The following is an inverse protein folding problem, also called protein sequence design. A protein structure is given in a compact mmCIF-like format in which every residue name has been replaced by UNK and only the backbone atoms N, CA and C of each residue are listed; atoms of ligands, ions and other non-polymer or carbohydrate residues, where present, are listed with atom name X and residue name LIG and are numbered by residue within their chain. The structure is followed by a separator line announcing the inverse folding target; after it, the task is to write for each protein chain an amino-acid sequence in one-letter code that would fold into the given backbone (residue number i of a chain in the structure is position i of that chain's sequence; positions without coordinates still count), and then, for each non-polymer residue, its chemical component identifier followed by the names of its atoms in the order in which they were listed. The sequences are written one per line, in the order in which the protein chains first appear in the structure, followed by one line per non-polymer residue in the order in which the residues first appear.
data_IF_060663878634
#
_entry.id   IF_060663878634
#
_cell.length_a   1.000
_cell.length_b   1.000
_cell.length_c   1.000
_cell.angle_alpha   90.00
_cell.angle_beta   90.00
_cell.angle_gamma   90.00
#
_symmetry.space_group_name_H-M   'P 1'
#
loop_
_entity.id
_entity.type
_entity.pdbx_description
1 polymer ?
#
# COMPACT_ATOMS: atom_id res chain seq x y z
N UNK A 1 -3.28 12.25 -13.13
CA UNK A 1 -3.78 12.81 -14.55
C UNK A 1 -5.95 11.73 -14.31
N UNK A 2 -5.86 11.20 -13.19
CA UNK A 2 -7.18 10.80 -12.96
C UNK A 2 -8.01 11.06 -12.29
N UNK A 3 -7.66 11.75 -10.69
CA UNK A 3 -8.15 12.67 -10.26
C UNK A 3 -8.73 13.84 -10.76
N UNK A 4 -8.17 14.70 -11.44
CA UNK A 4 -8.54 15.88 -11.88
C UNK A 4 -9.97 15.50 -12.73
N UNK A 5 -9.93 14.02 -13.61
CA UNK A 5 -11.04 13.79 -14.60
C UNK A 5 -12.01 13.23 -13.59
N UNK A 6 -11.71 13.18 -12.56
CA UNK A 6 -12.97 12.31 -11.16
C UNK A 6 -13.32 13.89 -10.77
N UNK A 7 -12.76 15.30 -10.57
CA UNK A 7 -13.57 15.92 -9.65
C UNK A 7 -14.07 16.60 -10.99
N UNK A 8 -13.89 16.93 -12.43
CA UNK A 8 -14.50 17.35 -13.07
C UNK A 8 -16.06 16.52 -13.86
N UNK A 9 -15.72 15.55 -12.83
CA UNK A 9 -17.29 14.11 -13.20
C UNK A 9 -17.97 14.85 -12.01
N UNK A 10 -17.72 15.34 -10.99
CA UNK A 10 -18.87 15.99 -9.91
C UNK A 10 -19.84 16.88 -10.28
N UNK A 11 -21.10 16.78 -10.03
CA UNK A 11 -22.34 18.17 -10.09
C UNK A 11 -21.77 19.05 -10.10
N UNK A 12 -22.65 20.09 -10.82
CA UNK A 12 -21.76 21.92 -10.45
C UNK A 12 -22.44 22.02 -8.71
N UNK A 13 -23.53 21.35 -8.33
CA UNK A 13 -23.64 22.00 -7.02
C UNK A 13 -23.23 21.43 -5.59
N UNK A 14 -22.18 20.08 -5.79
CA UNK A 14 -21.15 19.63 -5.15
C UNK A 14 -19.75 20.58 -5.11
N UNK A 15 -19.70 21.06 -6.62
CA UNK A 15 -18.38 21.65 -7.01
C UNK A 15 -18.87 23.36 -6.07
N UNK A 16 -19.77 23.98 -5.85
CA UNK A 16 -20.14 25.11 -5.29
C UNK A 16 -19.75 24.48 -4.01
N UNK A 17 -20.35 23.76 -3.21
CA UNK A 17 -20.74 23.88 -2.01
C UNK A 17 -19.49 23.41 -1.34
N UNK A 18 -18.26 22.88 -2.27
CA UNK A 18 -17.06 21.80 -1.54
C UNK A 18 -15.88 22.37 -2.10
N UNK A 19 -15.72 23.63 -2.98
CA UNK A 19 -14.49 24.24 -3.64
C UNK A 19 -15.17 25.39 -3.45
N UNK A 20 -13.53 26.39 -3.35
CA UNK A 20 -13.46 28.20 -3.51
C UNK A 20 -14.76 28.46 -4.52
N UNK A 21 -15.19 29.59 -4.35
CA UNK A 21 -15.78 30.65 -5.45
C UNK A 21 -14.74 30.61 -6.42
N UNK A 22 -15.68 30.39 -8.06
CA UNK A 22 -14.43 30.32 -8.98
C UNK A 22 -13.92 29.04 -9.74
N UNK A 23 -13.91 28.40 -8.91
CA UNK A 23 -13.67 26.88 -9.17
C UNK A 23 -14.03 26.24 -10.24
N UNK A 24 -15.21 26.80 -10.44
CA UNK A 24 -15.85 26.17 -11.56
C UNK A 24 -15.60 26.90 -12.84
N UNK A 25 -15.94 27.98 -12.79
CA UNK A 25 -15.19 29.06 -14.01
C UNK A 25 -13.86 28.26 -14.25
N UNK A 26 -13.10 27.73 -13.64
CA UNK A 26 -11.77 27.30 -13.84
C UNK A 26 -10.40 28.80 -13.34
N UNK A 27 -10.63 29.68 -12.30
CA UNK A 27 -10.34 30.43 -12.09
C UNK A 27 -8.68 30.37 -11.57
N UNK A 28 -7.85 30.66 -12.08
CA UNK A 28 -6.21 30.10 -11.74
C UNK A 28 -6.23 29.93 -10.55
N UNK A 29 -6.59 30.84 -9.41
CA UNK A 29 -6.46 30.74 -8.00
C UNK A 29 -7.12 30.16 -7.44
N UNK A 30 -8.63 30.08 -7.41
CA UNK A 30 -9.47 29.41 -6.88
C UNK A 30 -8.80 27.47 -7.31
N UNK A 31 -8.29 27.03 -8.64
CA UNK A 31 -7.77 26.02 -8.92
C UNK A 31 -6.85 25.91 -8.19
N UNK A 32 -6.02 26.88 -7.97
CA UNK A 32 -4.19 26.36 -7.51
C UNK A 32 -4.57 26.18 -6.50
N UNK A 33 -5.98 26.93 -5.07
CA UNK A 33 -5.66 26.31 -4.02
C UNK A 33 -6.42 25.65 -3.59
N UNK A 34 -7.32 24.99 -4.56
CA UNK A 34 -7.65 23.70 -4.16
C UNK A 34 -6.64 22.26 -4.82
N UNK A 35 -6.05 22.85 -5.76
CA UNK A 35 -4.98 21.67 -5.72
C UNK A 35 -3.74 21.56 -4.66
N UNK A 36 -3.46 23.08 -4.07
CA UNK A 36 -2.79 22.68 -2.81
C UNK A 36 -3.44 22.10 -1.51
N UNK A 37 -4.77 22.29 -1.76
CA UNK A 37 -5.54 22.20 -0.46
C UNK A 37 -5.09 20.00 -0.60
N UNK A 38 -5.78 19.87 -1.83
CA UNK A 38 -5.60 18.57 -2.33
C UNK A 38 -4.31 17.53 -2.13
N UNK A 39 -3.65 18.21 -2.57
CA UNK A 39 -1.84 17.94 -1.85
C UNK A 39 -1.37 17.44 -0.96
N UNK A 40 -1.87 18.55 -0.10
CA UNK A 40 -1.31 18.85 1.55
C UNK A 40 -2.48 17.27 1.99
N UNK A 41 -3.80 17.54 1.78
CA UNK A 41 -4.75 16.15 2.36
C UNK A 41 -3.76 14.68 2.27
N UNK A 42 -3.85 14.71 0.70
CA UNK A 42 -3.21 13.45 0.00
C UNK A 42 -1.86 13.01 0.73
N UNK A 43 -0.84 14.02 1.41
CA UNK A 43 0.00 13.63 1.85
C UNK A 43 -0.16 13.78 3.38
N UNK A 44 -0.80 13.95 4.45
CA UNK A 44 -1.37 13.57 5.37
C UNK A 44 -1.38 12.13 5.30
N UNK A 45 -2.97 11.76 4.80
CA UNK A 45 -3.63 10.46 4.41
C UNK A 45 -2.22 9.54 4.14
N UNK A 46 -1.29 9.53 3.05
CA UNK A 46 -0.37 8.54 2.73
C UNK A 46 0.71 8.91 4.38
N UNK A 47 0.78 9.94 4.94
CA UNK A 47 1.88 9.99 6.10
C UNK A 47 1.39 9.22 7.35
N UNK A 48 0.07 9.29 7.17
CA UNK A 48 -0.64 8.59 8.24
C UNK A 48 -0.70 7.28 7.99
N UNK A 49 -0.65 6.42 6.28
CA UNK A 49 -0.97 5.05 6.20
C UNK A 49 0.56 4.40 6.34
N UNK A 50 1.44 5.54 5.52
CA UNK A 50 2.64 5.11 5.92
C UNK A 50 2.95 4.28 7.68
N UNK A 51 3.15 5.20 8.28
CA UNK A 51 2.70 5.02 9.80
C UNK A 51 1.74 3.78 10.08
N UNK A 52 0.62 3.32 9.87
CA UNK A 52 0.50 1.98 9.90
C UNK A 52 1.14 0.77 9.43
N UNK A 53 1.74 1.09 8.22
CA UNK A 53 2.48 0.30 7.64
C UNK A 53 3.50 -0.12 8.10
N UNK A 54 4.31 0.82 8.97
CA UNK A 54 5.65 0.84 9.83
C UNK A 54 5.44 0.57 11.45
N UNK A 55 3.96 0.03 11.62
CA UNK A 55 3.85 0.01 13.22
C UNK A 55 4.77 -1.34 13.61
N UNK A 56 5.09 -1.20 14.75
CA UNK A 56 6.16 -1.71 15.46
C UNK A 56 7.40 -1.28 15.12
N UNK A 57 7.62 -0.91 14.02
CA UNK A 57 8.65 -0.12 13.82
C UNK A 57 9.41 0.92 13.85
N UNK A 58 10.58 1.41 14.47
CA UNK A 58 11.72 2.38 15.02
C UNK A 58 12.97 2.23 14.30
N UNK A 59 13.78 3.27 13.81
CA UNK A 59 15.23 3.87 13.71
C UNK A 59 15.47 3.11 14.34
N UNK A 60 15.90 3.77 16.14
CA UNK A 60 16.43 3.10 17.20
C UNK A 60 15.98 2.02 17.87
N UNK A 61 14.87 0.73 17.47
CA UNK A 61 14.41 -0.09 17.94
C UNK A 61 13.83 0.16 19.43
N UNK A 62 12.88 1.19 19.64
CA UNK A 62 12.26 1.69 20.95
C UNK A 62 11.10 0.33 21.67
N UNK A 63 11.60 -0.38 22.31
CA UNK A 63 11.03 -1.22 23.01
C UNK A 63 9.87 -0.88 23.89
N UNK A 64 8.74 0.10 23.86
CA UNK A 64 7.64 0.85 23.90
C UNK A 64 6.64 0.52 23.33
N UNK A 65 7.19 0.41 21.97
CA UNK A 65 6.28 0.14 20.91
C UNK A 65 5.78 -0.84 20.50
N UNK A 66 4.28 -1.10 20.18
CA UNK A 66 3.64 -2.30 19.81
C UNK A 66 4.47 -3.59 18.96
N UNK A 67 4.12 -4.52 19.26
CA UNK A 67 4.92 -6.02 18.02
C UNK A 67 4.29 -4.96 16.49
N UNK A 68 5.26 -5.89 15.69
CA UNK A 68 4.80 -5.59 14.18
C UNK A 68 3.58 -6.50 14.27
N UNK A 69 2.71 -6.12 13.60
CA UNK A 69 1.42 -6.68 13.15
C UNK A 69 1.46 -7.52 12.40
N UNK A 70 0.60 -8.80 12.81
CA UNK A 70 0.23 -9.95 11.13
C UNK A 70 0.08 -9.05 10.39
N UNK A 71 -0.26 -10.35 9.43
CA UNK A 71 -1.37 -9.80 8.20
C UNK A 71 -2.94 -9.22 8.23
N UNK A 72 -3.18 -10.32 9.03
CA UNK A 72 -4.93 -9.89 9.57
C UNK A 72 -4.60 -8.75 10.54
N UNK A 73 -3.82 -8.27 11.23
CA UNK A 73 -4.16 -7.24 12.29
C UNK A 73 -4.04 -5.89 11.13
N UNK A 74 -3.12 -6.13 11.03
CA UNK A 74 -2.34 -5.05 9.66
C UNK A 74 -4.06 -4.95 8.74
N UNK A 75 -4.39 -5.96 8.36
CA UNK A 75 -5.55 -5.51 7.24
C UNK A 75 -6.57 -4.86 7.87
N UNK A 76 -6.90 -5.21 9.06
CA UNK A 76 -8.09 -4.49 10.11
C UNK A 76 -7.61 -3.24 10.50
N UNK A 77 -6.37 -2.43 10.80
CA UNK A 77 -5.75 -1.79 10.95
C UNK A 77 -5.93 -0.60 9.43
N UNK A 78 -5.64 -1.38 8.31
CA UNK A 78 -5.84 -0.82 7.22
C UNK A 78 -7.05 -0.30 6.81
N UNK A 79 -8.00 -1.41 7.07
CA UNK A 79 -9.33 -1.47 6.36
C UNK A 79 -9.86 -0.18 7.51
N UNK A 80 -9.95 -0.23 8.39
CA UNK A 80 -10.23 0.99 9.38
C UNK A 80 -9.65 2.23 9.49
N UNK A 81 -8.08 2.55 9.37
CA UNK A 81 -7.76 4.10 8.42
C UNK A 81 -8.56 4.18 7.30
N UNK A 82 -8.88 3.69 6.13
CA UNK A 82 -9.76 3.93 5.18
C UNK A 82 -10.46 4.15 4.97
N UNK A 83 -11.87 3.09 6.49
CA UNK A 83 -12.85 3.58 6.42
C UNK A 83 -13.36 4.70 7.90
N UNK A 84 -12.94 5.32 8.03
CA UNK A 84 -12.83 6.34 8.97
C UNK A 84 -14.46 6.44 9.73
N UNK A 85 -15.47 6.32 9.24
CA UNK A 85 -16.90 6.68 9.97
C UNK A 85 -17.50 5.51 9.74
N UNK A 86 -16.48 3.96 9.43
CA UNK A 86 -16.90 2.70 9.93
C UNK A 86 -16.16 1.96 10.58
N UNK A 87 -15.01 2.95 11.74
CA UNK A 87 -14.21 2.64 12.81
C UNK A 87 -14.48 1.90 13.90
N UNK A 88 -15.82 1.91 14.06
CA UNK A 88 -15.89 0.87 15.24
C UNK A 88 -16.69 0.13 14.41
N UNK A 89 -16.68 -0.67 13.30
CA UNK A 89 -16.84 -2.05 13.06
C UNK A 89 -16.03 -3.29 13.89
N UNK A 90 -16.99 -4.41 13.89
CA UNK A 90 -16.05 -6.06 15.05
C UNK A 90 -15.11 -5.94 13.75
N UNK A 91 -14.27 -6.84 14.43
CA UNK A 91 -13.04 -7.27 14.23
C UNK A 91 -12.74 -8.46 13.17
N UNK A 92 -14.30 -9.04 13.52
CA UNK A 92 -14.62 -10.51 12.79
C UNK A 92 -15.64 -10.15 11.78
N UNK A 93 -16.40 -8.74 11.69
CA UNK A 93 -16.82 -8.10 10.63
C UNK A 93 -15.89 -8.13 9.25
N UNK A 94 -14.70 -7.02 9.73
CA UNK A 94 -13.66 -6.72 9.06
C UNK A 94 -13.05 -7.86 8.22
N UNK A 95 -12.63 -8.60 9.14
CA UNK A 95 -12.01 -9.94 8.75
C UNK A 95 -12.36 -10.62 7.51
N UNK A 96 -14.15 -10.52 7.21
CA UNK A 96 -14.66 -10.85 6.23
C UNK A 96 -14.72 -10.02 5.29
N UNK A 97 -14.77 -8.30 5.28
CA UNK A 97 -14.45 -7.45 4.43
C UNK A 97 -12.96 -7.62 3.52
N UNK A 98 -12.39 -8.26 4.42
CA UNK A 98 -11.06 -8.19 3.92
C UNK A 98 -10.53 -9.32 3.27
N UNK A 99 -11.50 -10.35 3.45
CA UNK A 99 -11.23 -11.80 3.70
C UNK A 99 -10.55 -12.28 2.16
N UNK A 100 -10.56 -11.63 1.18
CA UNK A 100 -10.11 -11.63 -0.39
C UNK A 100 -8.59 -12.03 -0.15
N UNK A 101 -8.09 -12.74 -0.08
CA UNK A 101 -6.41 -12.87 -0.23
C UNK A 101 -5.48 -11.90 -1.47
N UNK A 102 -6.25 -11.27 -1.87
CA UNK A 102 -5.67 -10.36 -3.10
C UNK A 102 -5.61 -8.75 -2.54
N UNK A 103 -6.47 -8.64 -1.66
CA UNK A 103 -6.67 -7.77 -0.95
C UNK A 103 -5.71 -7.41 0.59
N UNK A 104 -5.60 -8.40 1.55
CA UNK A 104 -4.48 -8.75 1.86
C UNK A 104 -3.14 -8.61 1.72
N UNK A 105 -2.75 -9.82 0.80
CA UNK A 105 -1.50 -9.75 -0.47
C UNK A 105 -0.75 -8.07 -0.56
N UNK A 106 -2.29 -7.45 -1.38
CA UNK A 106 -1.46 -5.96 -0.81
C UNK A 106 -1.38 -5.38 -0.22
N UNK A 107 -1.94 -5.15 0.94
CA UNK A 107 -1.48 -4.58 2.01
C UNK A 107 0.17 -5.32 2.92
N UNK A 108 0.25 -6.63 2.70
CA UNK A 108 1.53 -7.22 2.94
C UNK A 108 2.80 -6.69 2.19
N UNK A 109 2.36 -6.75 0.60
CA UNK A 109 2.99 -5.74 -0.15
C UNK A 109 3.54 -4.79 -0.08
N UNK A 110 2.34 -3.81 0.24
CA UNK A 110 3.01 -2.31 0.92
C UNK A 110 3.35 -1.99 2.20
N UNK A 111 3.25 -3.05 2.91
CA UNK A 111 3.79 -3.09 4.32
C UNK A 111 5.49 -3.39 4.26
N UNK A 112 5.94 -4.61 3.26
CA UNK A 112 7.13 -5.12 2.83
C UNK A 112 7.85 -3.52 1.55
N UNK A 113 7.34 -3.67 0.89
CA UNK A 113 7.82 -1.97 0.20
C UNK A 113 7.94 -0.88 0.86
N UNK A 114 7.16 -0.34 1.94
CA UNK A 114 7.62 0.62 2.71
C UNK A 114 8.74 0.53 3.73
N UNK A 115 9.01 -1.15 3.99
CA UNK A 115 10.02 -0.95 5.03
C UNK A 115 11.42 -1.10 4.43
N UNK A 116 11.42 -1.80 3.30
CA UNK A 116 12.70 -1.98 2.64
C UNK A 116 13.25 -0.61 1.79
N UNK A 117 11.92 -0.03 1.30
CA UNK A 117 11.97 1.72 0.95
C UNK A 117 12.96 2.56 2.19
N UNK A 118 12.13 2.32 3.43
CA UNK A 118 12.77 2.45 4.54
C UNK A 118 14.19 2.60 5.16
N UNK A 119 14.52 1.33 4.85
CA UNK A 119 15.74 0.74 5.67
C UNK A 119 16.90 0.70 4.11
N UNK A 120 16.64 0.88 3.07
CA UNK A 120 17.59 0.86 2.01
C UNK A 120 18.03 2.46 1.78
N UNK A 121 19.14 2.22 1.91
CA UNK A 121 19.82 4.31 2.24
C UNK A 121 20.03 4.73 0.50
N UNK A 122 20.27 3.64 -0.35
CA UNK A 122 20.12 4.13 -1.53
C UNK A 122 18.51 4.75 -2.21
N UNK A 123 17.76 4.12 -1.58
CA UNK A 123 16.12 4.58 -1.52
C UNK A 123 15.58 5.99 -1.37
N UNK A 124 16.70 6.79 -0.05
CA UNK A 124 16.12 7.80 0.70
C UNK A 124 15.55 9.00 -0.69
N UNK A 125 15.85 9.11 -1.48
CA UNK A 125 15.64 10.18 -2.19
C UNK A 125 14.49 9.69 -3.60
N UNK A 126 14.07 8.61 -3.13
CA UNK A 126 12.84 8.17 -4.31
C UNK A 126 11.73 7.28 -3.89
N UNK A 127 10.54 8.41 -4.64
CA UNK A 127 9.21 8.35 -3.65
C UNK A 127 8.83 6.54 -3.47
N UNK A 128 9.27 5.95 -2.31
CA UNK A 128 8.44 4.78 -1.85
C UNK A 128 6.98 4.42 -2.56
N UNK A 129 6.27 5.65 -2.90
CA UNK A 129 4.67 5.49 -3.63
C UNK A 129 5.30 5.27 -4.98
N UNK A 130 6.23 5.65 -5.41
CA UNK A 130 6.33 5.65 -7.40
C UNK A 130 6.73 4.21 -7.35
N UNK A 131 7.27 3.62 -6.31
CA UNK A 131 8.01 2.71 -6.70
C UNK A 131 7.31 1.59 -6.50
N UNK A 132 6.21 1.46 -5.55
CA UNK A 132 4.78 0.22 -5.40
C UNK A 132 4.08 0.49 -6.59
N UNK A 133 3.77 2.01 -7.15
CA UNK A 133 2.91 2.14 -8.41
C UNK A 133 2.77 1.79 -9.39
N UNK A 134 4.74 1.75 -9.69
CA UNK A 134 5.00 1.38 -10.64
C UNK A 134 5.07 -0.38 -10.77
N UNK A 135 5.70 -0.91 -9.62
CA UNK A 135 5.27 -2.51 -9.85
C UNK A 135 3.60 -2.81 -9.58
N UNK A 136 2.56 -2.07 -9.35
CA UNK A 136 1.65 -2.69 -9.43
C UNK A 136 0.81 -2.63 -10.82
N UNK A 137 1.26 -1.75 -11.78
CA UNK A 137 1.02 -0.91 -12.56
C UNK A 137 1.31 -1.84 -14.01
N UNK A 138 2.80 -2.22 -13.93
CA UNK A 138 3.47 -3.58 -14.46
C UNK A 138 2.24 -4.74 -14.34
N UNK A 139 1.93 -5.03 -12.94
CA UNK A 139 1.42 -6.26 -12.70
C UNK A 139 0.50 -6.42 -12.98
N UNK A 140 -0.33 -5.28 -13.94
CA UNK A 140 -1.94 -5.49 -14.58
C UNK A 140 -1.62 -5.73 -15.98
N UNK A 141 -0.64 -5.64 -16.23
CA UNK A 141 -0.22 -6.57 -18.07
C UNK A 141 0.55 -7.56 -17.82
N UNK A 142 0.69 -8.30 -16.61
CA UNK A 142 0.91 -9.40 -17.13
C UNK A 142 0.07 -10.79 -16.99
N UNK A 143 -0.03 -12.05 -17.17
CA UNK A 143 -0.13 -13.21 -16.93
C UNK A 143 -0.72 -13.82 -15.57
N UNK A 144 -2.12 -14.15 -15.52
CA UNK A 144 -2.57 -14.41 -13.71
C UNK A 144 -1.79 -15.33 -13.23
N UNK A 145 -0.47 -16.34 -14.31
CA UNK A 145 0.36 -17.46 -13.53
C UNK A 145 1.35 -16.27 -12.71
N UNK A 146 1.65 -15.19 -13.32
CA UNK A 146 2.67 -15.17 -12.90
C UNK A 146 2.34 -13.96 -11.22
N UNK A 147 1.29 -13.17 -11.50
CA UNK A 147 0.42 -12.69 -10.96
C UNK A 147 -0.10 -13.10 -8.98
N UNK A 148 0.12 -14.66 -9.84
CA UNK A 148 -0.29 -15.96 -8.32
C UNK A 148 0.75 -16.11 -7.42
N UNK A 149 1.79 -16.29 -8.65
CA UNK A 149 3.10 -16.38 -7.84
C UNK A 149 4.16 -15.76 -7.35
N UNK A 150 3.37 -14.23 -7.59
CA UNK A 150 4.07 -13.13 -7.11
C UNK A 150 3.38 -12.50 -5.64
N UNK A 151 2.13 -13.01 -5.75
CA UNK A 151 1.12 -13.10 -4.54
C UNK A 151 1.32 -13.88 -3.57
N UNK A 152 1.56 -15.56 -4.04
CA UNK A 152 1.79 -16.29 -2.77
C UNK A 152 3.47 -16.04 -2.26
N UNK A 153 4.69 -15.72 -2.93
CA UNK A 153 5.48 -15.51 -2.36
C UNK A 153 5.59 -14.24 -1.60
N UNK A 154 4.90 -13.11 -1.79
CA UNK A 154 4.24 -11.96 -1.14
C UNK A 154 4.04 -12.28 0.47
N UNK A 155 2.74 -13.54 0.48
CA UNK A 155 1.97 -14.06 1.19
C UNK A 155 3.00 -14.54 2.19
N UNK A 156 3.95 -15.71 1.79
CA UNK A 156 4.97 -15.96 2.25
C UNK A 156 5.54 -15.65 3.03
N UNK A 157 6.58 -14.52 2.40
CA UNK A 157 7.32 -13.68 3.02
C UNK A 157 7.03 -12.88 4.17
N UNK A 158 5.64 -12.29 4.47
CA UNK A 158 5.05 -11.71 5.00
C UNK A 158 4.66 -12.81 6.71
N UNK A 159 4.04 -14.19 6.34
CA UNK A 159 3.91 -15.02 6.97
C UNK A 159 4.79 -15.18 8.14
N UNK A 160 6.18 -15.80 7.38
CA UNK A 160 7.59 -15.87 7.58
C UNK A 160 8.02 -14.54 8.54
N UNK A 161 8.17 -13.35 8.53
CA UNK A 161 8.44 -12.31 9.09
C UNK A 161 7.72 -11.63 9.97
N UNK A 162 6.28 -11.81 10.12
CA UNK A 162 5.40 -10.90 10.66
C UNK A 162 4.42 -11.94 11.49
N UNK A 163 4.33 -13.25 10.97
CA UNK A 163 3.06 -14.34 11.17
C UNK A 163 2.81 -14.05 12.44
N UNK A 164 4.17 -14.07 13.68
CA UNK A 164 4.02 -14.66 15.23
C UNK A 164 4.15 -12.93 15.99
N UNK A 165 3.77 -11.64 14.78
CA UNK A 165 3.88 -10.47 15.36
C UNK A 165 5.16 -10.22 16.44
N UNK A 166 6.36 -10.13 15.90
CA UNK A 166 7.83 -10.08 16.83
C UNK A 166 7.57 -8.74 16.90
N UNK A 167 8.52 -8.39 17.71
CA UNK A 167 9.16 -7.00 18.23
C UNK A 167 10.17 -6.94 17.00
N UNK A 168 10.32 -5.35 16.65
CA UNK A 168 10.94 -5.43 15.56
C UNK A 168 12.68 -5.41 15.76
N UNK A 169 13.61 -5.57 17.01
CA UNK A 169 14.50 -6.47 17.13
C UNK A 169 14.86 -7.67 17.06
N UNK A 170 14.16 -8.34 16.62
CA UNK A 170 13.79 -9.86 16.53
C UNK A 170 13.59 -10.68 15.15
N UNK A 171 13.49 -8.81 14.05
CA UNK A 171 13.35 -8.93 12.57
C UNK A 171 14.94 -8.97 11.99
N UNK A 172 15.10 -9.45 11.28
CA UNK A 172 16.37 -9.06 10.39
C UNK A 172 15.93 -8.25 9.45
N UNK A 173 16.55 -6.91 9.11
CA UNK A 173 16.42 -6.19 8.61
C UNK A 173 16.75 -5.96 7.14
N UNK A 174 17.63 -7.19 6.60
CA UNK A 174 18.10 -7.53 5.64
C UNK A 174 17.06 -8.17 4.59
N UNK A 175 15.99 -8.90 5.54
CA UNK A 175 15.23 -9.97 4.80
C UNK A 175 14.21 -8.86 4.37
N UNK A 176 14.03 -7.69 4.92
CA UNK A 176 12.92 -6.91 4.71
C UNK A 176 12.90 -6.31 2.88
N UNK A 177 12.83 -7.34 2.17
CA UNK A 177 12.57 -7.41 0.61
C UNK A 177 11.85 -7.94 -0.04
N UNK A 178 10.83 -7.21 -1.14
CA UNK A 178 10.21 -7.60 -1.76
C UNK A 178 10.53 -8.80 -3.00
N UNK A 179 9.68 -9.50 -2.98
CA UNK A 179 10.51 -10.66 -4.30
C UNK A 179 10.63 -10.04 -5.38
N UNK A 180 11.74 -10.16 -6.13
CA UNK A 180 11.87 -9.40 -7.35
C UNK A 180 11.58 -10.24 -8.31
N UNK A 181 11.48 -10.05 -9.66
CA UNK A 181 10.96 -11.02 -10.76
C UNK A 181 11.95 -12.26 -10.86
N UNK A 182 13.14 -12.25 -10.46
CA UNK A 182 13.72 -13.54 -10.59
C UNK A 182 12.92 -14.30 -9.30
N UNK A 183 12.83 -14.48 -8.74
CA UNK A 183 12.23 -14.70 -7.67
C UNK A 183 10.18 -15.65 -7.99
N UNK A 184 10.04 -14.82 -8.95
CA UNK A 184 8.33 -15.25 -9.62
C UNK A 184 8.87 -16.30 -10.57
N UNK A 185 9.88 -15.88 -11.21
CA UNK A 185 10.49 -16.77 -12.53
C UNK A 185 10.96 -18.45 -11.92
N UNK A 186 11.56 -18.45 -10.31
CA UNK A 186 12.15 -19.42 -10.14
C UNK A 186 10.60 -20.30 -10.00
N UNK A 187 9.52 -19.72 -9.27
CA UNK A 187 8.79 -20.01 -8.75
C UNK A 187 7.50 -20.49 -9.80
N UNK A 188 7.56 -20.12 -10.77
CA UNK A 188 6.44 -20.65 -12.10
C UNK A 188 7.20 -21.78 -12.21
N UNK A 189 9.12 -21.64 -12.47
CA UNK A 189 9.48 -22.46 -13.02
C UNK A 189 9.40 -24.14 -12.43
N UNK A 190 9.17 -23.68 -11.16
CA UNK A 190 8.93 -25.43 -9.99
C UNK A 190 7.80 -25.84 -10.19
N UNK A 191 7.16 -25.18 -10.42
CA UNK A 191 5.16 -25.27 -11.00
C UNK A 191 5.64 -25.84 -12.42
N UNK A 192 6.41 -25.68 -13.24
CA UNK A 192 6.47 -27.08 -14.63
C UNK A 192 5.96 -25.51 -15.60
N UNK A 193 6.12 -23.97 -14.83
CA UNK A 193 4.92 -22.92 -15.68
C UNK A 193 6.49 -22.31 -16.48
N UNK A 194 6.52 -22.48 -18.29
CA UNK A 194 7.23 -21.86 -18.70
C UNK A 194 6.96 -19.57 -18.96
N UNK A 195 7.77 -19.29 -18.13
CA UNK A 195 7.85 -18.30 -18.67
C UNK A 195 9.22 -17.59 -19.62
N UNK A 196 8.88 -16.20 -20.01
CA UNK A 196 7.72 -15.82 -20.60
C UNK A 196 6.97 -16.80 -21.50
N UNK A 197 5.67 -16.80 -21.27
CA UNK A 197 4.74 -17.75 -22.66
C UNK A 197 4.79 -17.54 -23.81
N UNK A 198 4.96 -18.89 -24.16
CA UNK A 198 5.88 -19.04 -25.44
C UNK A 198 4.10 -18.02 -26.31
N UNK A 199 4.92 -17.16 -27.52
CA UNK A 199 3.70 -16.51 -28.19
C UNK A 199 3.30 -17.25 -29.35
#
# INVERSE_FOLDING_TARGET
MQLKRQLRRQTPAVLEVHFPPGFIDEDHYAVQHANTAIRTQLKQVWNKFCNHLMTGFSPTGDPTLPNIPNLQNLSQIMWRHLNPALAGTPDGEIDRLVSDPRIRVRYAFLQLGTLQNYYDPKSRNISQWLQIDRKLISNRTLAVDYINAWHQLIGAKDAELFGHEPMASKVDKAELVVPLDADVQEELAARGIVWPPVQ
#
